data_IF_439713866063
#
_entry.id   IF_439713866063
#
_cell.length_a   1.000
_cell.length_b   1.000
_cell.length_c   1.000
_cell.angle_alpha   90.00
_cell.angle_beta   90.00
_cell.angle_gamma   90.00
#
_symmetry.space_group_name_H-M   'P 1'
#
loop_
_entity.id
_entity.type
_entity.pdbx_description
1 polymer ?
2 polymer ?
3 non-polymer ?
4 non-polymer ?
5 non-polymer ?
6 non-polymer ?
7 water ?
#
# COMPACT_ATOMS: atom_id res chain seq x y z
N UNK A 19 -5.77 13.10 -14.69
CA UNK A 19 -4.91 13.00 -13.52
C UNK A 19 -5.66 12.61 -12.25
N UNK A 20 -5.01 11.83 -11.39
CA UNK A 20 -5.66 11.39 -10.17
C UNK A 20 -5.59 12.53 -9.17
N UNK A 21 -6.65 12.68 -8.39
CA UNK A 21 -6.73 13.69 -7.36
C UNK A 21 -6.97 13.05 -6.00
N UNK A 22 -6.84 13.87 -4.96
CA UNK A 22 -7.21 13.42 -3.61
C UNK A 22 -8.59 12.80 -3.60
N UNK A 23 -9.56 13.47 -4.23
CA UNK A 23 -10.95 13.01 -4.17
C UNK A 23 -11.22 11.87 -5.14
N UNK A 24 -10.44 11.76 -6.22
CA UNK A 24 -10.52 10.62 -7.15
C UNK A 24 -9.10 10.18 -7.48
N UNK A 25 -8.43 9.52 -6.53
CA UNK A 25 -7.04 9.11 -6.75
C UNK A 25 -6.88 8.07 -7.84
N UNK A 26 -5.72 8.10 -8.48
CA UNK A 26 -5.31 6.96 -9.27
C UNK A 26 -4.90 5.83 -8.34
N UNK A 27 -5.17 4.61 -8.75
CA UNK A 27 -4.86 3.45 -7.92
C UNK A 27 -3.65 2.77 -8.55
N UNK A 28 -2.84 2.12 -7.71
CA UNK A 28 -1.70 1.41 -8.23
C UNK A 28 -1.79 -0.06 -7.86
N UNK A 29 -1.33 -0.95 -8.74
CA UNK A 29 -1.52 -2.38 -8.50
C UNK A 29 -0.68 -2.87 -7.33
N UNK A 30 -1.20 -3.91 -6.69
CA UNK A 30 -0.69 -4.41 -5.44
C UNK A 30 -0.61 -5.93 -5.49
N UNK A 31 0.50 -6.48 -4.98
CA UNK A 31 0.59 -7.88 -4.60
C UNK A 31 0.67 -7.98 -3.09
N UNK A 32 0.00 -8.98 -2.50
CA UNK A 32 0.03 -9.19 -1.07
C UNK A 32 0.13 -10.67 -0.76
N UNK A 33 0.93 -11.01 0.24
CA UNK A 33 1.11 -12.41 0.63
C UNK A 33 1.70 -12.45 2.04
N UNK A 34 1.49 -13.59 2.70
CA UNK A 34 2.09 -13.86 4.01
C UNK A 34 3.37 -14.66 3.79
N UNK A 35 4.46 -14.19 4.40
CA UNK A 35 5.76 -14.85 4.33
C UNK A 35 6.16 -15.21 5.76
N UNK A 36 5.73 -16.40 6.19
CA UNK A 36 5.97 -16.87 7.54
C UNK A 36 5.36 -15.93 8.57
N UNK A 37 6.20 -15.23 9.33
CA UNK A 37 5.71 -14.39 10.41
C UNK A 37 5.55 -12.94 9.98
N UNK A 38 5.61 -12.66 8.67
CA UNK A 38 5.48 -11.31 8.15
C UNK A 38 4.45 -11.28 7.04
N UNK A 39 3.70 -10.19 6.98
CA UNK A 39 2.79 -9.90 5.89
C UNK A 39 3.45 -8.86 4.99
N UNK A 40 3.49 -9.13 3.69
CA UNK A 40 4.20 -8.28 2.73
C UNK A 40 3.22 -7.74 1.70
N UNK A 41 3.37 -6.46 1.39
CA UNK A 41 2.59 -5.77 0.35
C UNK A 41 3.57 -5.05 -0.56
N UNK A 42 3.37 -5.20 -1.88
CA UNK A 42 4.17 -4.49 -2.87
C UNK A 42 3.29 -3.72 -3.85
N UNK A 43 3.68 -2.48 -4.13
CA UNK A 43 2.97 -1.58 -5.06
C UNK A 43 3.89 -1.23 -6.22
N UNK A 44 3.37 -1.29 -7.45
CA UNK A 44 4.06 -0.70 -8.60
C UNK A 44 3.87 0.81 -8.58
N UNK A 45 4.94 1.56 -8.31
CA UNK A 45 4.90 3.03 -8.20
C UNK A 45 6.11 3.63 -8.91
N UNK A 46 6.28 3.35 -10.20
CA UNK A 46 7.50 3.79 -10.90
C UNK A 46 7.60 5.29 -11.02
N UNK A 47 8.82 5.81 -10.95
CA UNK A 47 9.04 7.21 -11.30
C UNK A 47 8.43 8.17 -10.31
N UNK A 48 8.37 7.76 -9.05
CA UNK A 48 7.83 8.55 -7.94
C UNK A 48 8.98 9.20 -7.20
N UNK A 49 8.81 10.49 -6.88
CA UNK A 49 9.76 11.16 -6.00
C UNK A 49 9.48 10.82 -4.54
N UNK A 50 10.50 10.34 -3.84
CA UNK A 50 10.33 9.96 -2.44
C UNK A 50 9.65 11.06 -1.63
N UNK A 51 9.87 12.32 -2.01
CA UNK A 51 9.26 13.43 -1.29
C UNK A 51 7.74 13.29 -1.24
N UNK A 52 7.16 12.63 -2.24
CA UNK A 52 5.71 12.52 -2.32
C UNK A 52 5.20 11.37 -1.47
N UNK A 53 5.91 10.23 -1.47
CA UNK A 53 5.46 9.06 -0.75
C UNK A 53 5.08 9.40 0.68
N UNK A 54 3.88 9.01 1.07
CA UNK A 54 3.44 9.14 2.45
C UNK A 54 2.75 7.84 2.83
N UNK A 55 3.14 7.27 3.97
CA UNK A 55 2.52 6.09 4.51
C UNK A 55 1.88 6.47 5.83
N UNK A 56 0.56 6.40 5.88
CA UNK A 56 -0.18 6.69 7.09
C UNK A 56 -0.67 5.35 7.63
N UNK A 57 -0.47 5.11 8.91
CA UNK A 57 -0.96 3.91 9.56
C UNK A 57 -1.97 4.32 10.61
N UNK A 58 -3.11 3.67 10.59
CA UNK A 58 -4.20 3.87 11.52
C UNK A 58 -4.34 2.58 12.31
N UNK A 59 -5.11 2.63 13.39
CA UNK A 59 -5.24 1.49 14.31
C UNK A 59 -4.94 0.19 13.57
N UNK A 60 -5.67 -0.06 12.47
CA UNK A 60 -5.46 -1.25 11.67
C UNK A 60 -5.58 -0.95 10.17
N UNK A 61 -5.38 0.29 9.74
CA UNK A 61 -5.52 0.69 8.35
C UNK A 61 -4.21 1.29 7.88
N UNK A 62 -3.71 0.78 6.76
CA UNK A 62 -2.54 1.36 6.09
C UNK A 62 -3.03 2.10 4.87
N UNK A 63 -2.60 3.35 4.74
CA UNK A 63 -2.92 4.18 3.59
C UNK A 63 -1.61 4.57 2.92
N UNK A 64 -1.51 4.30 1.63
CA UNK A 64 -0.33 4.66 0.84
C UNK A 64 -0.75 5.76 -0.11
N UNK A 65 0.00 6.85 -0.11
CA UNK A 65 -0.29 7.97 -1.01
C UNK A 65 0.99 8.44 -1.67
N UNK A 66 0.92 8.64 -2.98
CA UNK A 66 2.03 9.16 -3.74
C UNK A 66 1.50 10.13 -4.79
N UNK A 67 2.38 11.01 -5.24
CA UNK A 67 2.02 11.92 -6.31
C UNK A 67 3.12 11.85 -7.34
N UNK A 68 2.74 11.76 -8.61
CA UNK A 68 3.70 11.88 -9.70
C UNK A 68 3.27 13.10 -10.48
N UNK A 69 4.12 14.13 -10.55
CA UNK A 69 3.70 15.41 -11.12
C UNK A 69 3.23 15.35 -12.56
N UNK A 70 2.29 16.22 -12.88
CA UNK A 70 1.82 16.43 -14.24
C UNK A 70 2.95 17.00 -15.10
N UNK A 71 2.83 16.76 -16.41
CA UNK A 71 3.81 17.27 -17.35
C UNK A 71 3.68 18.80 -17.45
N UNK A 72 4.82 19.45 -17.57
CA UNK A 72 4.90 20.88 -17.83
C UNK A 72 3.86 21.25 -18.89
N UNK A 73 2.91 22.12 -18.57
CA UNK A 73 1.86 22.45 -19.56
C UNK A 73 2.41 22.95 -20.86
N UNK A 74 3.60 23.52 -20.85
CA UNK A 74 4.24 24.06 -22.03
C UNK A 74 5.00 23.02 -22.84
N UNK A 75 5.03 21.77 -22.40
CA UNK A 75 5.73 20.70 -23.09
C UNK A 75 4.78 19.95 -24.00
N UNK A 76 5.07 19.93 -25.30
CA UNK A 76 4.27 19.16 -26.26
C UNK A 76 4.71 17.70 -26.24
N UNK A 77 3.89 16.84 -25.66
CA UNK A 77 4.16 15.42 -25.66
C UNK A 77 3.68 14.80 -26.96
N UNK A 78 4.48 13.88 -27.51
CA UNK A 78 4.01 13.04 -28.62
C UNK A 78 3.25 11.82 -28.12
N UNK A 79 3.57 11.33 -26.92
CA UNK A 79 2.80 10.30 -26.23
C UNK A 79 2.80 10.62 -24.76
N UNK A 80 1.67 10.42 -24.09
CA UNK A 80 1.59 10.69 -22.65
C UNK A 80 0.65 9.69 -21.98
N UNK A 81 1.03 8.41 -22.00
CA UNK A 81 0.17 7.34 -21.49
C UNK A 81 0.35 7.09 -20.01
N UNK A 82 1.45 7.51 -19.42
CA UNK A 82 1.71 7.12 -18.05
C UNK A 82 0.78 7.86 -17.09
N UNK A 83 0.17 7.18 -16.13
CA UNK A 83 -0.76 7.86 -15.22
C UNK A 83 -0.01 8.82 -14.33
N UNK A 84 -0.61 9.98 -14.08
CA UNK A 84 0.02 11.02 -13.29
C UNK A 84 -0.97 11.55 -12.26
N UNK A 85 -0.43 12.34 -11.31
CA UNK A 85 -1.25 12.96 -10.29
C UNK A 85 -1.18 12.21 -8.99
N UNK A 86 -2.30 12.11 -8.26
CA UNK A 86 -2.31 11.52 -6.93
C UNK A 86 -2.62 10.04 -7.04
N UNK A 87 -1.76 9.22 -6.43
CA UNK A 87 -2.00 7.79 -6.25
C UNK A 87 -2.31 7.51 -4.78
N UNK A 88 -3.24 6.60 -4.54
CA UNK A 88 -3.63 6.27 -3.17
C UNK A 88 -4.23 4.87 -3.12
N UNK A 89 -3.90 4.15 -2.06
CA UNK A 89 -4.54 2.86 -1.81
C UNK A 89 -4.63 2.68 -0.29
N UNK A 90 -5.77 2.19 0.18
CA UNK A 90 -5.97 1.92 1.60
C UNK A 90 -6.16 0.43 1.82
N UNK A 91 -5.44 -0.12 2.77
CA UNK A 91 -5.57 -1.52 3.16
C UNK A 91 -6.14 -1.60 4.57
N UNK A 92 -7.16 -2.43 4.72
CA UNK A 92 -7.74 -2.74 6.03
C UNK A 92 -7.09 -4.04 6.49
N UNK A 93 -6.28 -3.94 7.53
CA UNK A 93 -5.48 -5.03 8.04
C UNK A 93 -6.18 -5.71 9.21
N UNK A 94 -5.89 -7.00 9.40
CA UNK A 94 -6.47 -7.75 10.48
C UNK A 94 -5.87 -7.37 11.82
N UNK A 95 -6.53 -7.83 12.88
CA UNK A 95 -6.12 -7.42 14.22
C UNK A 95 -4.73 -7.94 14.55
N UNK A 96 -4.33 -9.07 13.97
CA UNK A 96 -3.03 -9.71 14.22
C UNK A 96 -1.84 -8.98 13.60
N UNK A 97 -2.01 -7.87 12.89
CA UNK A 97 -0.90 -7.19 12.25
C UNK A 97 -0.37 -6.08 13.16
N UNK A 98 0.90 -6.16 13.53
CA UNK A 98 1.52 -5.14 14.37
C UNK A 98 1.89 -3.93 13.50
N UNK A 99 0.85 -3.18 13.13
CA UNK A 99 1.05 -2.04 12.23
C UNK A 99 2.13 -1.09 12.74
N UNK A 100 2.29 -0.98 14.06
CA UNK A 100 3.25 -0.04 14.60
C UNK A 100 4.67 -0.35 14.14
N UNK A 101 4.98 -1.61 13.86
CA UNK A 101 6.32 -2.02 13.46
C UNK A 101 6.47 -2.15 11.93
N UNK A 102 5.68 -1.41 11.15
CA UNK A 102 5.77 -1.48 9.70
C UNK A 102 7.15 -1.05 9.21
N UNK A 103 7.64 -1.74 8.20
CA UNK A 103 8.88 -1.37 7.50
C UNK A 103 8.56 -1.13 6.02
N UNK A 104 9.07 -0.03 5.47
CA UNK A 104 8.74 0.34 4.10
C UNK A 104 10.00 0.67 3.32
N UNK A 105 10.06 0.18 2.08
CA UNK A 105 11.20 0.46 1.21
C UNK A 105 10.69 0.68 -0.20
N UNK A 106 11.49 1.43 -0.95
CA UNK A 106 11.14 1.83 -2.31
C UNK A 106 12.38 1.60 -3.16
N UNK A 107 12.29 0.66 -4.09
CA UNK A 107 13.39 0.30 -4.96
C UNK A 107 12.86 -0.23 -6.29
N UNK A 108 13.57 0.11 -7.37
CA UNK A 108 13.17 -0.30 -8.71
C UNK A 108 11.73 0.10 -8.98
N UNK A 109 11.31 1.22 -8.40
CA UNK A 109 9.95 1.71 -8.60
C UNK A 109 8.89 0.93 -7.88
N UNK A 110 9.27 0.09 -6.92
CA UNK A 110 8.34 -0.73 -6.14
C UNK A 110 8.40 -0.32 -4.67
N UNK A 111 7.25 0.04 -4.11
CA UNK A 111 7.11 0.27 -2.68
C UNK A 111 6.73 -1.04 -1.98
N UNK A 112 7.61 -1.52 -1.11
CA UNK A 112 7.38 -2.77 -0.39
C UNK A 112 7.16 -2.47 1.08
N UNK A 113 6.07 -3.00 1.63
CA UNK A 113 5.76 -2.87 3.06
C UNK A 113 5.86 -4.22 3.74
N UNK A 114 6.47 -4.24 4.92
CA UNK A 114 6.56 -5.46 5.71
C UNK A 114 5.97 -5.20 7.08
N UNK A 115 4.88 -5.88 7.39
CA UNK A 115 4.19 -5.72 8.66
C UNK A 115 4.33 -7.03 9.42
N UNK A 116 4.90 -7.04 10.62
CA UNK A 116 4.98 -8.28 11.38
C UNK A 116 3.59 -8.78 11.74
N UNK A 117 3.43 -10.10 11.71
CA UNK A 117 2.20 -10.74 12.15
C UNK A 117 2.40 -11.15 13.61
N UNK A 118 1.43 -10.80 14.45
CA UNK A 118 1.54 -11.00 15.90
C UNK A 118 0.33 -11.81 16.33
N UNK A 119 0.44 -13.12 16.25
CA UNK A 119 -0.70 -13.97 16.58
C UNK A 119 -1.08 -13.81 18.04
N UNK A 120 -2.39 -13.74 18.29
CA UNK A 120 -2.94 -13.80 19.63
C UNK A 120 -2.80 -15.19 20.26
N UNK A 121 -2.86 -15.22 21.58
CA UNK A 121 -2.76 -16.47 22.32
C UNK A 121 -4.04 -17.28 22.20
N UNK A 122 -3.88 -18.60 22.04
CA UNK A 122 -4.97 -19.58 21.99
C UNK A 122 -6.16 -19.08 21.18
N UNK A 123 -6.00 -18.93 19.86
CA UNK A 123 -7.07 -18.35 19.03
C UNK A 123 -8.30 -19.22 18.87
N UNK A 124 -9.42 -18.54 18.60
CA UNK A 124 -10.69 -19.20 18.31
C UNK A 124 -10.66 -20.00 17.02
N UNK A 125 -11.29 -21.17 17.06
CA UNK A 125 -11.53 -22.00 15.88
C UNK A 125 -13.03 -22.31 15.85
N UNK A 126 -13.76 -21.74 14.90
CA UNK A 126 -15.21 -21.90 14.85
C UNK A 126 -15.55 -23.27 14.26
N UNK A 127 -16.35 -24.04 14.99
CA UNK A 127 -16.83 -25.32 14.48
C UNK A 127 -18.20 -25.17 13.86
N UNK A 128 -18.45 -25.96 12.82
CA UNK A 128 -19.72 -25.91 12.09
C UNK A 128 -20.50 -27.16 12.41
N UNK A 129 -21.74 -26.98 12.86
CA UNK A 129 -22.65 -28.08 13.08
C UNK A 129 -23.25 -28.56 11.76
N UNK A 130 -23.73 -29.80 11.77
CA UNK A 130 -24.50 -30.35 10.65
C UNK A 130 -25.96 -30.53 11.04
N UNK B 1 -1.34 -12.94 8.36
CA UNK B 1 -1.49 -11.90 7.37
C UNK B 1 -2.92 -11.79 6.88
N UNK B 2 -3.72 -10.97 7.57
CA UNK B 2 -5.13 -10.82 7.26
C UNK B 2 -5.38 -9.42 6.72
N UNK B 3 -6.30 -9.32 5.76
CA UNK B 3 -6.51 -8.09 5.03
C UNK B 3 -7.83 -8.16 4.27
N UNK B 4 -8.53 -7.04 4.20
CA UNK B 4 -9.81 -6.97 3.49
C UNK B 4 -9.69 -6.17 2.20
X LIG C 1 1.05 18.60 -23.64
X LIG C 1 0.50 18.65 -22.35
X LIG C 1 0.13 17.85 -24.60
X LIG C 1 0.30 18.32 -25.92
X LIG C 1 -0.26 19.59 -26.14
X LIG C 1 -0.59 19.77 -27.62
X LIG C 1 -1.75 20.54 -27.74
X LIG C 1 1.19 19.49 -23.96
X LIG C 1 1.91 18.14 -23.60
X LIG C 1 0.69 19.39 -21.99
X LIG C 1 0.34 16.90 -24.58
X LIG C 1 -0.78 17.97 -24.34
X LIG C 1 -1.07 19.68 -25.62
X LIG C 1 0.37 20.28 -25.87
X LIG C 1 0.15 20.22 -28.07
X LIG C 1 -0.74 18.90 -28.02
X LIG C 1 -1.55 21.36 -27.73
X LIG D 1 9.18 13.20 -12.12
X LIG D 1 10.22 12.71 -11.31
X LIG D 1 9.47 12.83 -13.57
X LIG D 1 8.33 12.25 -14.17
X LIG D 1 8.64 11.32 -15.16
X LIG D 1 8.88 9.97 -14.52
X LIG D 1 7.70 9.55 -13.90
X LIG D 1 8.34 12.80 -11.84
X LIG D 1 9.13 14.15 -12.03
X LIG D 1 10.10 12.96 -10.51
X LIG D 1 9.72 13.62 -14.07
X LIG D 1 10.20 12.19 -13.61
X LIG D 1 7.89 11.25 -15.78
X LIG D 1 9.43 11.61 -15.64
X LIG D 1 9.15 9.33 -15.19
X LIG D 1 9.59 10.05 -13.85
X LIG D 1 7.57 8.73 -14.07
X LIG E 1 2.57 2.18 -14.12
X LIG E 1 1.69 2.50 -15.17
X LIG E 1 2.95 0.70 -14.19
X LIG E 1 2.11 -0.05 -13.34
X LIG E 1 1.91 -1.39 -13.70
X LIG E 1 0.42 -1.61 -13.93
X LIG E 1 -0.01 -0.84 -15.02
X LIG E 1 2.13 2.36 -13.27
X LIG E 1 3.37 2.72 -14.20
X LIG E 1 1.59 1.83 -15.68
X LIG E 1 2.86 0.38 -15.10
X LIG E 1 3.88 0.59 -13.90
X LIG E 1 2.40 -1.59 -14.50
X LIG E 1 2.22 -1.96 -12.98
X LIG E 1 0.26 -2.55 -14.11
X LIG E 1 -0.08 -1.34 -13.13
X LIG E 1 -0.85 -0.83 -15.04
X LIG F 1 -13.87 -23.09 19.45
X LIG F 1 -13.92 -23.73 20.77
X LIG F 1 -15.21 -23.41 21.53
X LIG F 1 -16.31 -23.47 20.97
X LIG F 1 -12.71 -23.16 21.48
X LIG F 1 -11.79 -22.73 20.40
X LIG F 1 -12.70 -22.22 19.32
X LIG F 1 -15.17 -23.07 22.72
X LIG G 1 -7.71 13.36 -17.59
X LIG H 1 7.90 20.94 -26.12
X LIG I 1 -0.36 16.22 -21.49
#
# INVERSE_FOLDING_TARGET
>A
MLMRTDPFRDLDRFAQQVLGTSARPAVMPMDAWREGDKFVVEFDLPGIDADSLDIDIERNVVTVRAERPAVDPNREMLASERPRGVFSRQLVLGENLDTARIAASYTEGVLKLQIPVAEKAKPRKISITRGAGDKTISENGAHPEVIEA
>B
GRLL
>C hetero
1 PEG C1 O1 C2 O2 C3 C4 O4 H11 H12 HO1 H21 H22 H31 H32 H41 H42 HO4
>D hetero
1 PEG C1 O1 C2 O2 C3 C4 O4 H11 H12 HO1 H21 H22 H31 H32 H41 H42 HO4
>E hetero
1 PEG C1 O1 C2 O2 C3 C4 O4 H11 H12 HO1 H21 H22 H31 H32 H41 H42 HO4
>F hetero
1 PRO N CA C O CB CG CD OXT
>G hetero
1 CL CL
>H hetero
1 CL CL
>I hetero
1 NA NA
#
